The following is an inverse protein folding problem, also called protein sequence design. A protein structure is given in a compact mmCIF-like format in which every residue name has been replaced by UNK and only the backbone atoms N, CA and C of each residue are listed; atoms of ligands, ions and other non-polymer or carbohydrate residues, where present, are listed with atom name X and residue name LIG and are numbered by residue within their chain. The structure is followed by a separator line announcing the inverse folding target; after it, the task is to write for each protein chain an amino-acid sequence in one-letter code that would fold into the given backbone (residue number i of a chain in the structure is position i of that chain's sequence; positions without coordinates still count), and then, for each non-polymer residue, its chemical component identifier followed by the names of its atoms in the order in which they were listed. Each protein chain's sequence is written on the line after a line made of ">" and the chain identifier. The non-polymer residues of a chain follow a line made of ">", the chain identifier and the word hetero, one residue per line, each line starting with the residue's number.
data_IF_478011186555
#
_entry.id   IF_478011186555
#
_cell.length_a   1.000
_cell.length_b   1.000
_cell.length_c   1.000
_cell.angle_alpha   90.00
_cell.angle_beta   90.00
_cell.angle_gamma   90.00
#
_symmetry.space_group_name_H-M   'P 1'
#
loop_
_entity.id
_entity.type
_entity.pdbx_description
1 polymer ?
#
# COMPACT_ATOMS: atom_id res chain seq x y z
N UNK A 1 -7.85 -8.46 -20.25
CA UNK A 1 -6.94 -8.42 -18.99
C UNK A 1 -7.05 -6.44 -19.19
N UNK A 2 -7.35 -5.82 -18.34
CA UNK A 2 -7.41 -4.11 -18.51
C UNK A 2 -6.03 -3.91 -18.10
N UNK A 3 -5.40 -2.51 -19.02
CA UNK A 3 -4.21 -1.77 -19.01
C UNK A 3 -4.24 -1.11 -17.09
N UNK A 4 -2.99 -1.36 -16.66
CA UNK A 4 -2.80 -1.11 -15.61
C UNK A 4 -1.91 0.16 -16.02
N UNK A 5 -2.17 1.09 -15.28
CA UNK A 5 -1.46 2.85 -16.01
C UNK A 5 -0.97 2.91 -14.29
N UNK A 6 0.14 3.14 -14.40
CA UNK A 6 1.90 3.21 -13.32
C UNK A 6 2.29 4.91 -13.54
N UNK A 7 1.45 5.78 -12.62
CA UNK A 7 2.35 7.32 -12.85
C UNK A 7 2.91 7.10 -11.77
N UNK A 8 4.24 7.65 -11.70
CA UNK A 8 5.25 7.96 -10.95
C UNK A 8 5.39 9.54 -10.50
N UNK A 9 5.37 10.44 -9.34
CA UNK A 9 5.34 11.74 -9.44
C UNK A 9 6.33 11.68 -8.28
N UNK A 10 7.20 11.27 -8.75
CA UNK A 10 8.81 11.58 -7.16
C UNK A 10 8.65 10.48 -6.28
N UNK A 11 7.66 11.06 -5.11
CA UNK A 11 7.72 10.22 -4.20
C UNK A 11 6.66 9.75 -3.82
N UNK A 12 5.20 10.04 -4.47
CA UNK A 12 3.84 9.49 -5.05
C UNK A 12 3.66 8.28 -5.84
N UNK A 13 3.04 6.90 -5.77
CA UNK A 13 3.12 6.19 -7.03
C UNK A 13 1.55 6.01 -6.57
N UNK A 14 1.41 6.00 -7.86
CA UNK A 14 -0.29 5.80 -8.07
C UNK A 14 -0.92 4.62 -9.34
N UNK A 15 -1.44 3.50 -8.68
CA UNK A 15 -1.97 2.45 -9.60
C UNK A 15 -3.08 2.62 -9.70
N UNK A 16 -3.68 2.63 -11.38
CA UNK A 16 -5.02 2.91 -11.24
C UNK A 16 -5.54 1.61 -12.48
N UNK A 17 -6.18 0.30 -11.78
CA UNK A 17 -6.90 -0.58 -12.37
C UNK A 17 -8.32 -0.41 -13.02
N UNK A 18 -8.69 -0.87 -14.41
CA UNK A 18 -10.00 -0.82 -14.71
C UNK A 18 -10.26 -2.24 -15.34
N UNK A 19 -11.06 -2.30 -15.01
CA UNK A 19 -11.99 -3.48 -16.04
C UNK A 19 -13.84 -2.76 -16.29
N UNK A 20 -13.85 -3.15 -17.30
CA UNK A 20 -14.97 -3.54 -18.20
C UNK A 20 -15.31 -4.44 -18.58
N UNK A 21 -16.48 -5.17 -18.73
CA UNK A 21 -17.00 -6.38 -19.33
C UNK A 21 -19.06 -6.08 -19.29
N UNK A 22 -19.00 -6.28 -20.31
CA UNK A 22 -20.33 -6.82 -20.96
C UNK A 22 -21.35 -8.12 -21.25
N UNK A 23 -21.46 -8.79 -20.91
CA UNK A 23 -22.27 -10.14 -21.12
C UNK A 23 -23.67 -10.03 -21.00
N UNK A 24 -23.83 -11.20 -22.31
CA UNK A 24 -26.00 -11.39 -22.78
C UNK A 24 -25.80 -12.74 -22.33
N UNK A 25 -26.98 -12.77 -21.54
CA UNK A 25 -27.14 -14.21 -21.46
C UNK A 25 -28.38 -14.55 -20.61
N UNK A 26 -29.40 -15.18 -21.52
CA UNK A 26 -30.97 -15.69 -21.39
C UNK A 26 -31.42 -14.40 -22.05
N UNK A 27 -31.45 -13.62 -22.89
CA UNK A 27 -31.88 -11.93 -22.90
C UNK A 27 -31.84 -10.94 -22.24
N UNK A 28 -31.34 -11.37 -21.47
CA UNK A 28 -30.28 -10.43 -20.23
C UNK A 28 -29.04 -9.80 -20.69
N UNK A 29 -28.61 -8.38 -20.80
CA UNK A 29 -27.72 -7.99 -20.86
C UNK A 29 -27.22 -7.07 -19.08
N UNK A 30 -26.06 -7.64 -19.20
CA UNK A 30 -25.12 -7.02 -17.94
C UNK A 30 -23.47 -6.55 -18.41
N UNK A 31 -23.42 -4.89 -17.69
CA UNK A 31 -22.61 -4.31 -17.98
C UNK A 31 -21.67 -4.41 -16.44
N UNK A 32 -20.78 -4.69 -16.34
CA UNK A 32 -20.17 -4.37 -14.94
C UNK A 32 -18.83 -3.13 -15.65
N UNK A 33 -18.35 -2.34 -14.59
CA UNK A 33 -17.46 -1.85 -14.27
C UNK A 33 -16.52 -1.81 -13.39
N UNK A 34 -15.48 -1.95 -13.30
CA UNK A 34 -14.72 -2.04 -11.84
C UNK A 34 -13.69 -0.78 -11.67
N UNK A 35 -12.91 -0.44 -10.75
CA UNK A 35 -11.92 0.67 -10.71
C UNK A 35 -11.37 0.47 -9.10
N UNK A 36 -9.84 0.34 -9.33
CA UNK A 36 -9.54 0.61 -8.23
C UNK A 36 -8.22 1.33 -8.68
N UNK A 37 -8.27 2.57 -7.26
CA UNK A 37 -7.13 3.21 -7.54
C UNK A 37 -6.17 2.61 -6.00
N UNK A 38 -4.88 2.81 -6.06
CA UNK A 38 -3.96 2.51 -5.25
C UNK A 38 -2.74 3.60 -5.21
N UNK A 39 -2.82 4.36 -4.20
CA UNK A 39 -1.53 5.46 -3.63
C UNK A 39 -0.99 4.84 -2.86
N UNK A 40 0.50 5.28 -2.87
CA UNK A 40 0.95 5.34 -1.85
C UNK A 40 2.38 6.69 -1.77
N UNK A 41 2.63 6.92 -0.91
CA UNK A 41 3.65 8.05 -0.63
C UNK A 41 4.51 7.65 0.55
N UNK A 42 5.94 7.54 0.26
CA UNK A 42 6.99 7.13 0.84
C UNK A 42 7.83 8.45 1.17
N UNK A 43 8.08 9.25 2.52
CA UNK A 43 8.77 10.10 2.61
C UNK A 43 10.08 9.66 3.83
N UNK A 44 11.15 9.76 3.68
CA UNK A 44 11.81 9.29 4.39
C UNK A 44 13.58 9.98 4.17
N UNK A 45 14.39 9.93 5.11
CA UNK A 45 15.83 10.84 5.50
C UNK A 45 16.90 9.93 6.33
N UNK A 46 18.05 9.65 5.92
CA UNK A 46 19.24 9.35 6.45
C UNK A 46 19.69 10.63 7.22
N UNK A 47 20.08 10.43 8.01
CA UNK A 47 21.45 11.45 9.06
C UNK A 47 22.50 10.38 9.51
N UNK A 48 24.05 10.59 9.77
CA UNK A 48 24.98 9.54 9.62
C UNK A 48 26.08 10.74 10.17
N UNK A 49 26.77 10.22 11.50
CA UNK A 49 27.79 11.15 12.21
C UNK A 49 28.84 10.04 12.64
N UNK A 50 29.49 10.64 12.98
CA UNK A 50 30.67 9.83 14.20
C UNK A 50 30.71 10.74 15.51
N UNK A 51 30.74 10.64 16.64
CA UNK A 51 31.77 11.10 17.79
C UNK A 51 32.80 10.03 18.17
N UNK A 52 33.62 10.73 18.63
CA UNK A 52 35.31 10.44 19.00
C UNK A 52 35.86 9.89 18.29
N UNK A 53 35.67 9.72 16.90
CA UNK A 53 36.05 8.77 15.74
C UNK A 53 35.88 7.17 16.28
N UNK A 54 34.80 6.75 17.14
CA UNK A 54 34.91 5.59 17.80
C UNK A 54 33.17 5.13 17.39
N UNK A 55 32.69 6.12 17.81
CA UNK A 55 30.86 5.58 17.68
C UNK A 55 30.20 6.02 16.51
N UNK A 56 29.50 5.43 15.76
CA UNK A 56 29.60 5.56 14.68
C UNK A 56 27.64 5.51 14.89
N UNK A 57 26.86 6.28 14.13
CA UNK A 57 25.38 6.26 14.23
C UNK A 57 24.92 6.42 12.97
N UNK A 58 23.74 6.00 12.35
CA UNK A 58 23.13 6.10 11.29
C UNK A 58 21.80 6.23 11.85
N UNK A 59 20.94 7.22 11.71
CA UNK A 59 19.74 7.35 11.99
C UNK A 59 18.27 7.71 11.01
N UNK A 60 17.45 7.16 10.65
CA UNK A 60 16.84 6.90 9.95
C UNK A 60 15.13 7.29 10.76
N UNK A 61 14.09 8.23 9.20
CA UNK A 61 13.07 8.75 9.98
C UNK A 61 12.51 8.79 8.80
N UNK A 62 11.05 8.57 8.98
CA UNK A 62 10.33 8.35 7.51
C UNK A 62 8.90 8.56 8.02
N UNK A 63 8.33 8.71 6.54
CA UNK A 63 6.39 8.12 6.99
C UNK A 63 6.03 7.80 5.27
N UNK A 64 5.00 6.89 5.76
CA UNK A 64 4.64 6.26 4.37
C UNK A 64 3.13 6.22 4.77
N UNK A 65 2.12 6.68 4.17
CA UNK A 65 1.10 6.50 3.66
C UNK A 65 0.52 6.09 2.42
N UNK A 66 -0.58 4.89 2.66
CA UNK A 66 -1.36 4.36 1.45
C UNK A 66 -2.47 4.19 1.72
N UNK A 67 -3.31 4.73 0.37
CA UNK A 67 -4.64 4.83 0.01
C UNK A 67 -4.92 3.76 -1.02
N UNK A 68 -6.10 2.88 -0.66
CA UNK A 68 -6.75 1.75 -1.50
C UNK A 68 -8.09 2.37 -1.99
N UNK A 69 -8.67 2.86 -3.23
CA UNK A 69 -9.96 2.85 -3.09
C UNK A 69 -10.50 2.23 -4.34
N UNK A 70 -11.76 1.90 -4.23
CA UNK A 70 -12.61 0.37 -4.95
C UNK A 70 -13.87 0.87 -5.24
N UNK A 71 -14.02 1.02 -6.45
CA UNK A 71 -15.69 1.41 -6.94
C UNK A 71 -16.05 -0.33 -7.73
N UNK A 72 -16.95 -0.86 -7.47
CA UNK A 72 -17.92 -1.58 -8.49
C UNK A 72 -19.22 -1.11 -8.79
N UNK A 73 -19.68 -0.97 -10.28
CA UNK A 73 -20.71 -1.18 -10.56
C UNK A 73 -21.26 -2.10 -11.36
N UNK A 74 -22.33 -2.47 -11.50
CA UNK A 74 -23.17 -4.15 -12.35
C UNK A 74 -24.44 -3.57 -12.32
N UNK A 75 -24.35 -3.07 -13.86
CA UNK A 75 -25.86 -2.94 -14.46
C UNK A 75 -26.29 -3.81 -15.03
N UNK A 76 -27.90 -4.17 -15.06
CA UNK A 76 -28.51 -5.20 -16.04
C UNK A 76 -29.76 -4.67 -16.05
N UNK A 77 -30.42 -5.41 -17.38
CA UNK A 77 -31.23 -4.86 -18.01
C UNK A 77 -32.03 -6.36 -18.88
N UNK A 78 -33.05 -6.73 -18.85
CA UNK A 78 -34.21 -7.24 -18.92
C UNK A 78 -34.73 -7.71 -20.18
N UNK A 79 -35.25 -8.42 -20.88
CA UNK A 79 -36.26 -8.08 -22.26
C UNK A 79 -35.43 -7.29 -22.92
N UNK A 80 -33.99 -7.90 -24.08
CA UNK A 80 -33.53 -7.27 -24.99
C UNK A 80 -34.67 -7.19 -26.17
N UNK A 81 -34.54 -5.93 -27.36
CA UNK A 81 -34.91 -5.99 -28.39
C UNK A 81 -33.74 -6.47 -29.65
N UNK A 82 -32.63 -6.64 -29.04
CA UNK A 82 -31.66 -7.02 -29.99
C UNK A 82 -30.65 -7.87 -29.04
N UNK A 83 -29.62 -8.58 -29.78
CA UNK A 83 -28.80 -9.52 -29.16
C UNK A 83 -27.41 -9.12 -29.63
N UNK A 84 -27.85 -8.27 -30.63
CA UNK A 84 -26.53 -8.07 -31.84
C UNK A 84 -25.97 -6.73 -31.81
N UNK A 85 -26.54 -5.86 -30.86
CA UNK A 85 -25.74 -4.45 -30.24
C UNK A 85 -26.78 -4.32 -28.27
N UNK A 86 -26.20 -5.52 -27.63
CA UNK A 86 -27.17 -5.43 -26.53
C UNK A 86 -26.10 -3.40 -25.94
N UNK A 87 -27.07 -3.07 -25.40
CA UNK A 87 -26.86 -1.75 -24.42
C UNK A 87 -28.03 -1.96 -23.18
N UNK A 88 -27.80 -1.31 -22.40
CA UNK A 88 -29.03 -0.99 -20.99
C UNK A 88 -30.01 -0.04 -21.46
N UNK A 89 -29.88 0.82 -22.28
CA UNK A 89 -31.33 1.46 -23.07
C UNK A 89 -32.19 0.61 -24.15
N UNK A 90 -31.67 -0.59 -24.14
CA UNK A 90 -32.42 -1.13 -25.32
C UNK A 90 -33.03 -2.48 -24.83
N UNK A 91 -33.77 -2.70 -23.58
CA UNK A 91 -34.46 -3.78 -22.79
C UNK A 91 -35.54 -2.79 -22.25
N UNK A 92 -36.87 -3.57 -22.60
CA UNK A 92 -38.27 -3.07 -21.37
C UNK A 92 -38.03 -4.10 -20.24
N UNK A 93 -37.54 -4.94 -19.95
CA UNK A 93 -37.53 -5.61 -18.85
C UNK A 93 -36.98 -5.22 -17.53
N UNK A 94 -36.84 -5.61 -16.60
CA UNK A 94 -36.08 -5.34 -15.13
C UNK A 94 -35.08 -4.85 -15.14
N UNK A 95 -34.88 -3.44 -14.38
CA UNK A 95 -33.10 -3.20 -14.49
C UNK A 95 -33.03 -3.08 -13.16
N UNK A 96 -31.47 -3.61 -12.82
CA UNK A 96 -30.79 -3.60 -11.44
C UNK A 96 -29.47 -3.00 -11.64
N UNK A 97 -29.43 -2.05 -10.67
CA UNK A 97 -28.10 -1.34 -9.87
C UNK A 97 -27.39 -1.98 -8.90
N UNK A 98 -26.43 -1.87 -9.26
CA UNK A 98 -25.50 -2.39 -7.75
C UNK A 98 -24.85 -1.60 -7.83
N UNK A 99 -23.89 -0.63 -7.19
CA UNK A 99 -22.80 0.27 -7.27
C UNK A 99 -22.30 -0.08 -5.47
N UNK A 100 -20.93 -0.72 -5.13
CA UNK A 100 -20.79 -0.82 -4.42
C UNK A 100 -18.86 -0.01 -4.25
N UNK A 101 -18.92 0.73 -2.76
CA UNK A 101 -17.78 1.56 -3.12
C UNK A 101 -16.62 0.77 -1.45
N UNK A 102 -15.65 0.58 -1.66
CA UNK A 102 -14.67 0.25 -0.33
C UNK A 102 -13.53 0.97 -0.05
N UNK A 103 -13.22 1.10 0.70
CA UNK A 103 -11.59 1.80 0.45
C UNK A 103 -10.92 1.61 1.72
N UNK A 104 -9.84 1.67 2.25
CA UNK A 104 -9.23 1.39 3.23
C UNK A 104 -7.68 2.48 2.87
N UNK A 105 -7.16 2.81 3.83
CA UNK A 105 -5.98 3.77 4.40
C UNK A 105 -4.96 3.36 5.56
N UNK A 106 -3.82 3.07 5.63
CA UNK A 106 -3.03 3.28 6.30
C UNK A 106 -1.77 4.51 6.46
N UNK A 107 -1.64 4.51 7.62
CA UNK A 107 -0.17 5.77 7.53
C UNK A 107 0.51 5.42 8.93
N UNK A 108 1.84 5.54 8.63
CA UNK A 108 2.88 5.01 9.15
C UNK A 108 4.35 6.21 9.38
N UNK A 109 4.66 6.19 10.89
CA UNK A 109 5.75 6.86 10.88
C UNK A 109 6.81 6.09 11.57
N UNK A 110 8.35 5.56 11.12
CA UNK A 110 8.99 5.10 11.74
C UNK A 110 10.12 5.84 11.35
N UNK A 111 10.89 5.02 12.19
CA UNK A 111 12.34 5.57 12.31
C UNK A 111 13.00 4.27 12.73
N UNK A 112 14.32 4.36 12.42
CA UNK A 112 16.38 3.39 12.51
C UNK A 112 17.18 4.31 13.45
N UNK A 113 17.47 3.39 14.13
CA UNK A 113 18.96 3.93 14.71
C UNK A 113 20.20 2.96 14.83
N UNK A 114 20.93 3.25 13.88
CA UNK A 114 21.88 1.92 14.05
C UNK A 114 22.92 2.41 14.71
N UNK A 115 23.89 1.49 15.75
CA UNK A 115 24.61 2.03 16.15
C UNK A 115 26.20 1.52 16.31
N UNK A 116 27.02 1.65 16.06
CA UNK A 116 28.46 0.88 15.61
C UNK A 116 29.85 1.41 16.44
N UNK A 117 29.95 0.68 17.58
CA UNK A 117 31.50 1.24 18.16
C UNK A 117 32.23 0.25 17.42
N UNK A 118 33.62 0.82 16.92
CA UNK A 118 34.14 0.52 16.00
C UNK A 118 34.14 -0.44 15.29
N UNK A 119 33.50 -1.23 14.79
CA UNK A 119 32.57 -2.01 13.71
C UNK A 119 32.95 -3.68 15.16
N UNK A 120 32.90 -3.21 16.35
CA UNK A 120 32.72 -4.24 17.47
C UNK A 120 31.40 -4.49 17.72
N UNK A 121 30.83 -3.84 18.13
CA UNK A 121 29.32 -3.87 18.85
C UNK A 121 28.52 -3.14 17.94
N UNK A 122 27.96 -3.61 17.85
CA UNK A 122 26.62 -3.23 17.14
C UNK A 122 25.35 -3.09 17.31
N UNK A 123 24.24 -2.17 17.67
CA UNK A 123 22.98 -2.13 17.88
C UNK A 123 22.33 -1.39 17.06
N UNK A 124 20.91 -1.72 16.87
CA UNK A 124 19.95 -1.60 15.87
C UNK A 124 18.54 -1.43 16.68
N UNK A 125 18.15 -0.53 16.80
CA UNK A 125 17.06 -0.22 17.37
C UNK A 125 15.66 0.24 16.36
N UNK A 126 14.74 -0.29 16.14
CA UNK A 126 13.58 0.70 15.07
C UNK A 126 12.26 0.54 16.00
N UNK A 127 11.23 1.51 15.44
CA UNK A 127 10.53 1.73 15.96
C UNK A 127 9.24 2.34 14.79
N UNK A 128 8.19 1.74 15.01
CA UNK A 128 6.64 2.06 13.89
C UNK A 128 5.65 2.06 14.22
N UNK A 129 4.76 3.23 14.21
CA UNK A 129 4.06 3.90 14.47
C UNK A 129 2.96 3.76 13.48
N UNK A 130 2.35 2.88 13.44
CA UNK A 130 1.38 2.43 12.27
C UNK A 130 -0.42 2.53 12.45
N UNK A 131 -1.19 3.73 11.92
CA UNK A 131 -2.55 3.57 11.77
C UNK A 131 -3.45 2.74 10.59
N UNK A 132 -4.33 2.17 10.42
CA UNK A 132 -5.03 1.80 9.73
C UNK A 132 -6.59 2.07 10.15
N UNK A 133 -7.21 2.52 8.84
CA UNK A 133 -8.57 3.10 8.82
C UNK A 133 -9.29 1.70 8.82
N UNK A 134 -9.02 0.35 8.95
CA UNK A 134 -9.77 -0.54 8.94
C UNK A 134 -10.13 -1.39 10.48
N UNK A 135 -9.79 -0.74 11.58
CA UNK A 135 -9.84 -0.53 12.43
C UNK A 135 -10.89 0.53 13.29
N UNK A 136 -11.59 0.28 14.34
CA UNK A 136 -12.47 0.92 15.09
C UNK A 136 -12.09 2.34 15.39
N UNK A 137 -12.70 3.24 15.47
CA UNK A 137 -12.19 4.83 16.15
C UNK A 137 -11.57 4.33 17.67
N UNK A 138 -10.15 4.79 18.04
CA UNK A 138 -9.70 4.37 19.41
C UNK A 138 -8.88 3.47 19.11
N UNK A 139 -9.06 2.77 18.53
CA UNK A 139 -7.66 1.82 18.42
C UNK A 139 -7.19 1.15 17.03
N UNK A 140 -7.01 2.70 16.00
CA UNK A 140 -6.64 2.29 14.87
C UNK A 140 -5.01 2.27 15.41
N UNK A 141 -4.62 2.72 15.99
CA UNK A 141 -2.90 3.42 16.27
C UNK A 141 -2.03 1.67 17.06
N UNK A 142 -0.51 1.35 15.98
CA UNK A 142 -0.12 0.54 17.40
C UNK A 142 1.21 1.18 17.28
N UNK A 143 1.89 1.10 17.99
CA UNK A 143 3.40 0.90 17.97
C UNK A 143 4.22 -0.07 18.19
N UNK A 144 5.29 -0.66 16.94
CA UNK A 144 5.65 -1.46 16.71
C UNK A 144 7.32 -1.24 16.97
N UNK A 145 7.79 -1.61 18.01
CA UNK A 145 9.31 -1.84 18.16
C UNK A 145 10.13 -2.90 17.87
N UNK A 146 11.24 -2.85 17.66
CA UNK A 146 12.26 -3.93 17.51
C UNK A 146 13.92 -3.31 18.08
N UNK A 147 14.43 -4.44 18.67
CA UNK A 147 15.89 -4.17 18.64
C UNK A 147 16.69 -5.42 18.21
N UNK A 148 17.92 -5.33 17.67
CA UNK A 148 19.14 -6.24 17.67
C UNK A 148 20.27 -5.93 17.99
N UNK A 149 21.52 -6.91 18.35
CA UNK A 149 22.37 -6.64 19.00
C UNK A 149 23.66 -7.79 18.03
N UNK A 150 24.43 -7.19 17.85
CA UNK A 150 25.64 -7.79 17.10
C UNK A 150 26.75 -7.37 17.99
N UNK A 151 27.98 -8.57 17.56
CA UNK A 151 28.95 -8.06 17.78
C UNK A 151 30.37 -9.19 17.00
N UNK A 152 31.18 -8.40 16.69
CA UNK A 152 31.73 -8.99 15.93
C UNK A 152 33.22 -9.24 16.42
N UNK A 153 33.28 -10.61 16.68
CA UNK A 153 34.54 -11.02 17.46
C UNK A 153 35.63 -11.46 17.33
N UNK A 154 35.76 -11.25 15.56
CA UNK A 154 37.16 -11.17 15.18
C UNK A 154 38.10 -10.31 15.27
N UNK A 155 37.04 -8.77 15.44
CA UNK A 155 37.42 -7.41 15.96
C UNK A 155 38.13 -7.42 17.43
N UNK A 156 38.14 -8.17 18.05
CA UNK A 156 38.54 -8.13 19.02
C UNK A 156 40.12 -8.32 19.79
N UNK A 157 40.98 -7.84 20.57
CA UNK A 157 42.54 -8.45 20.44
C UNK A 157 42.75 -9.48 21.24
N UNK A 158 42.09 -10.12 21.78
CA UNK A 158 42.14 -11.57 21.58
C UNK A 158 42.01 -12.78 20.61
N UNK A 159 41.70 -12.16 19.73
CA UNK A 159 41.49 -12.74 18.06
C UNK A 159 42.69 -12.35 17.22
N UNK A 160 43.39 -10.91 17.66
CA UNK A 160 45.03 -10.70 16.63
C UNK A 160 45.76 -12.30 16.80
N UNK A 161 46.31 -12.37 15.82
CA UNK A 161 47.31 -13.69 15.76
C UNK A 161 48.68 -12.67 16.18
#
# INVERSE_FOLDING_TARGET
>A
MAPSIYEQDGVTMTKVARSELGVVEDGKFTRTYGRTRYQTINLYTNYQFTLNDHHNFTLMGGYQEEDNDYSYMKNSITGLYSTNNPNLGMGTGDKVVVDTRNGWATRGFFGRINYDYDGRYLLELNGRYDGSSRFAKGNRWGFFPSASLGWNIYREKFMEP
#
